data_IF_528152525561
#
_entry.id   IF_528152525561
#
_cell.length_a   1.000
_cell.length_b   1.000
_cell.length_c   1.000
_cell.angle_alpha   90.00
_cell.angle_beta   90.00
_cell.angle_gamma   90.00
#
_symmetry.space_group_name_H-M   'P 1'
#
loop_
_entity.id
_entity.type
_entity.pdbx_description
1 polymer ?
#
# COMPACT_ATOMS: atom_id res chain seq x y z
N UNK A 1 -16.45 8.96 -9.16
CA UNK A 1 -15.81 10.06 -9.73
C UNK A 1 -15.84 11.13 -9.84
N UNK A 2 -15.67 11.89 -8.67
CA UNK A 2 -16.14 13.40 -9.76
C UNK A 2 -15.14 13.97 -10.64
N UNK A 3 -15.81 14.07 -12.23
CA UNK A 3 -15.92 14.23 -13.53
C UNK A 3 -15.01 15.61 -13.06
N UNK A 4 -13.60 15.61 -13.33
CA UNK A 4 -13.12 17.02 -13.41
C UNK A 4 -13.32 17.50 -15.19
N UNK A 5 -14.72 18.08 -15.17
CA UNK A 5 -15.04 18.88 -16.23
C UNK A 5 -13.51 19.78 -16.64
N UNK A 6 -12.82 20.51 -16.11
CA UNK A 6 -11.98 21.31 -16.46
C UNK A 6 -10.32 20.50 -15.78
N UNK A 7 -9.65 20.45 -16.64
CA UNK A 7 -8.11 20.12 -15.94
C UNK A 7 -7.69 21.86 -15.93
N UNK A 8 -6.75 22.41 -14.70
CA UNK A 8 -5.90 23.25 -14.88
C UNK A 8 -5.05 23.77 -15.45
N UNK A 9 -5.30 25.47 -16.12
CA UNK A 9 -4.51 25.66 -17.19
C UNK A 9 -3.07 25.45 -17.29
N UNK A 10 -2.59 25.03 -16.40
CA UNK A 10 -1.11 24.09 -16.25
C UNK A 10 -1.40 22.64 -16.76
N UNK A 11 -2.04 21.98 -17.08
CA UNK A 11 -2.23 20.70 -18.24
C UNK A 11 -2.42 21.22 -19.17
N UNK A 12 -1.28 20.83 -20.27
CA UNK A 12 -1.65 20.42 -21.86
C UNK A 12 -2.18 19.43 -21.98
N UNK A 13 -3.38 19.26 -22.72
CA UNK A 13 -4.15 18.73 -23.58
C UNK A 13 -2.70 17.67 -24.13
N UNK A 14 -3.02 16.39 -23.84
CA UNK A 14 -2.01 15.52 -25.23
C UNK A 14 -2.88 15.78 -26.47
N UNK A 15 -1.53 16.04 -27.18
CA UNK A 15 -1.74 16.28 -28.56
C UNK A 15 -2.62 15.18 -29.56
N UNK A 16 -3.62 15.30 -30.20
CA UNK A 16 -4.28 13.98 -30.57
C UNK A 16 -3.71 13.14 -31.58
N UNK A 17 -2.71 13.54 -32.18
CA UNK A 17 -1.65 12.47 -33.00
C UNK A 17 -0.22 12.21 -31.58
N UNK A 18 -0.36 12.28 -31.01
CA UNK A 18 0.59 11.24 -29.98
C UNK A 18 0.34 10.31 -29.98
N UNK A 19 1.00 9.52 -30.59
CA UNK A 19 1.17 8.06 -30.17
C UNK A 19 2.30 7.37 -28.65
N UNK A 20 1.95 6.71 -28.23
CA UNK A 20 2.56 6.20 -27.61
C UNK A 20 3.68 5.70 -27.96
N UNK A 21 4.99 5.70 -27.56
CA UNK A 21 6.15 4.66 -28.41
C UNK A 21 6.55 3.85 -27.00
N UNK A 22 6.63 2.42 -27.11
CA UNK A 22 7.35 2.00 -26.27
C UNK A 22 9.08 1.67 -26.81
N UNK A 23 10.11 1.59 -26.26
CA UNK A 23 11.65 1.58 -26.85
C UNK A 23 12.57 0.73 -26.14
N UNK A 24 11.42 0.17 -25.51
CA UNK A 24 12.57 -1.41 -24.67
C UNK A 24 13.13 -2.32 -25.69
N UNK A 25 14.24 -2.52 -25.56
CA UNK A 25 14.92 -3.37 -26.53
C UNK A 25 15.00 -4.87 -25.45
N UNK A 26 14.67 -5.07 -24.41
CA UNK A 26 14.83 -5.73 -23.45
C UNK A 26 13.43 -6.23 -22.98
N UNK A 27 13.15 -7.58 -22.14
CA UNK A 27 12.05 -7.65 -21.19
C UNK A 27 12.34 -7.55 -20.32
N UNK A 28 11.27 -6.69 -19.63
CA UNK A 28 11.37 -6.43 -18.12
C UNK A 28 9.36 -6.67 -17.26
N UNK A 29 9.23 -7.41 -16.46
CA UNK A 29 8.12 -8.01 -16.22
C UNK A 29 7.73 -7.32 -14.67
N UNK A 30 7.25 -5.85 -14.37
CA UNK A 30 6.67 -5.57 -13.47
C UNK A 30 5.13 -5.92 -12.60
N UNK A 31 5.32 -5.54 -11.25
CA UNK A 31 4.30 -6.06 -10.56
C UNK A 31 2.97 -4.64 -10.76
N UNK A 32 1.83 -4.64 -11.23
CA UNK A 32 0.86 -3.46 -10.47
C UNK A 32 -0.10 -3.82 -10.46
N UNK A 33 -0.74 -2.87 -9.80
CA UNK A 33 -2.52 -3.11 -9.80
C UNK A 33 -3.43 -1.84 -10.08
N UNK A 34 -4.27 -2.13 -10.52
CA UNK A 34 -5.18 -1.04 -11.26
C UNK A 34 -6.99 -1.23 -11.04
N UNK A 35 -7.41 -0.05 -11.53
CA UNK A 35 -9.22 -0.83 -11.22
C UNK A 35 -9.82 -0.93 -12.38
N UNK A 36 -9.98 -0.90 -12.90
CA UNK A 36 -11.08 -1.00 -14.53
C UNK A 36 -12.07 -0.10 -14.55
N UNK A 37 -12.85 0.03 -15.17
CA UNK A 37 -14.01 1.37 -15.37
C UNK A 37 -15.02 0.43 -14.74
N UNK A 38 -15.17 -1.06 -14.89
CA UNK A 38 -16.07 -1.84 -14.30
C UNK A 38 -16.05 -1.78 -12.35
N UNK A 39 -15.42 -1.33 -11.82
CA UNK A 39 -14.88 -1.45 -10.84
C UNK A 39 -14.21 -3.00 -10.40
N UNK A 40 -13.78 -3.60 -11.16
CA UNK A 40 -13.27 -5.00 -10.93
C UNK A 40 -11.58 -4.42 -10.50
N UNK A 41 -10.71 -4.88 -9.49
CA UNK A 41 -9.53 -4.49 -8.94
C UNK A 41 -8.96 -6.04 -9.37
N UNK A 42 -7.56 -5.46 -10.40
CA UNK A 42 -6.52 -6.76 -10.14
C UNK A 42 -5.43 -6.31 -10.33
N UNK A 43 -4.34 -7.25 -9.93
CA UNK A 43 -2.94 -7.10 -9.66
C UNK A 43 -2.36 -7.97 -10.75
N UNK A 44 -1.22 -7.49 -11.32
CA UNK A 44 -0.88 -8.31 -12.75
C UNK A 44 0.56 -8.15 -12.59
N UNK A 45 1.33 -9.64 -12.95
CA UNK A 45 2.97 -9.42 -13.58
C UNK A 45 2.48 -9.35 -15.34
N UNK A 46 2.73 -7.71 -15.36
CA UNK A 46 3.11 -7.27 -16.92
C UNK A 46 4.67 -7.11 -17.36
N UNK A 47 4.55 -7.86 -18.53
CA UNK A 47 5.30 -7.49 -19.55
C UNK A 47 5.55 -5.96 -19.83
N UNK A 48 6.57 -5.15 -19.69
CA UNK A 48 6.32 -3.65 -20.42
C UNK A 48 6.90 -3.85 -21.99
N UNK A 49 7.59 -4.30 -22.34
CA UNK A 49 7.66 -4.61 -23.75
C UNK A 49 7.06 -5.43 -24.64
N UNK A 50 5.99 -6.03 -23.96
CA UNK A 50 4.91 -6.84 -25.00
C UNK A 50 3.61 -6.43 -24.70
N UNK A 51 3.21 -5.63 -23.31
CA UNK A 51 2.40 -5.34 -22.84
C UNK A 51 1.74 -6.83 -22.37
N UNK A 52 1.88 -7.89 -22.71
CA UNK A 52 1.60 -9.04 -22.34
C UNK A 52 1.28 -9.15 -20.46
N UNK A 53 0.30 -9.48 -20.01
CA UNK A 53 0.43 -10.33 -19.26
C UNK A 53 0.66 -11.68 -18.67
N UNK A 54 1.54 -11.69 -17.66
CA UNK A 54 2.19 -12.98 -17.51
C UNK A 54 1.12 -13.77 -16.46
N UNK A 55 0.71 -12.95 -15.89
CA UNK A 55 -0.14 -13.98 -14.60
C UNK A 55 -0.99 -12.58 -13.79
N UNK A 56 -2.45 -12.46 -13.47
CA UNK A 56 -3.33 -11.97 -12.26
C UNK A 56 -3.69 -12.48 -11.53
N UNK A 57 -4.18 -11.76 -10.90
CA UNK A 57 -5.00 -12.13 -9.14
C UNK A 57 -5.92 -10.51 -9.27
N UNK A 58 -7.32 -11.48 -9.15
CA UNK A 58 -8.37 -10.94 -8.91
C UNK A 58 -8.50 -10.49 -7.76
N UNK A 59 -8.85 -8.88 -7.19
CA UNK A 59 -9.05 -8.92 -5.82
C UNK A 59 -10.39 -8.93 -5.74
N UNK A 60 -11.03 -9.99 -5.11
CA UNK A 60 -12.66 -10.00 -5.02
C UNK A 60 -12.77 -9.88 -3.98
N UNK A 61 -14.35 -9.25 -3.38
CA UNK A 61 -15.01 -9.04 -2.34
C UNK A 61 -14.72 -7.75 -1.41
N UNK A 62 -15.95 -7.43 -0.69
CA UNK A 62 -15.79 -6.47 0.44
C UNK A 62 -15.15 -5.02 0.11
N UNK A 63 -14.27 -4.48 -0.61
CA UNK A 63 -13.96 -3.12 -1.00
C UNK A 63 -15.06 -2.38 -1.66
N UNK A 64 -14.91 -1.38 -0.47
CA UNK A 64 -16.21 -0.07 -1.37
C UNK A 64 -15.42 -0.02 -2.79
N UNK A 65 -16.98 0.86 -3.81
CA UNK A 65 -16.49 0.83 -5.29
C UNK A 65 -15.20 2.08 -5.31
N UNK A 66 -14.73 2.91 -3.96
CA UNK A 66 -13.83 4.11 -4.70
C UNK A 66 -12.36 3.03 -3.90
N UNK A 67 -12.15 2.34 -2.96
CA UNK A 67 -11.43 1.45 -2.66
C UNK A 67 -10.26 1.11 -3.81
N UNK A 68 -9.15 1.26 -3.80
CA UNK A 68 -7.88 0.84 -4.76
C UNK A 68 -7.00 -0.13 -3.47
N UNK A 69 -6.65 -1.31 -4.92
CA UNK A 69 -5.48 -1.96 -4.54
C UNK A 69 -3.63 -0.70 -4.21
N UNK A 70 -3.60 -0.88 -3.14
CA UNK A 70 -2.00 -0.29 -3.18
C UNK A 70 -0.89 -1.10 -2.86
N UNK A 71 0.01 -0.94 -3.28
CA UNK A 71 1.63 -1.41 -2.67
C UNK A 71 1.54 -2.91 -2.89
N UNK A 72 0.75 -3.91 -3.73
CA UNK A 72 1.07 -5.41 -3.89
C UNK A 72 2.99 -4.99 -3.42
N UNK A 73 3.11 -6.77 -3.01
CA UNK A 73 4.05 -7.06 -2.81
C UNK A 73 4.14 -8.90 -3.15
N UNK A 74 4.54 -8.98 -4.57
CA UNK A 74 4.81 -10.33 -4.73
C UNK A 74 5.69 -11.08 -3.49
N UNK A 75 5.06 -12.10 -2.84
CA UNK A 75 5.99 -12.85 -1.72
C UNK A 75 5.94 -14.54 -2.71
N UNK A 76 6.49 -15.52 -1.92
CA UNK A 76 6.87 -16.72 -2.49
C UNK A 76 5.72 -17.22 -2.77
N UNK A 77 5.81 -19.09 -3.59
CA UNK A 77 4.28 -19.08 -4.19
C UNK A 77 3.70 -18.54 -4.46
N UNK A 78 4.19 -17.29 -5.29
CA UNK A 78 3.28 -16.45 -5.81
C UNK A 78 2.04 -15.93 -4.91
N UNK A 79 2.49 -16.01 -4.16
CA UNK A 79 1.39 -15.01 -2.84
C UNK A 79 1.48 -13.22 -3.29
N UNK A 80 0.01 -12.79 -2.69
CA UNK A 80 0.21 -11.75 -2.88
C UNK A 80 -0.12 -11.14 -1.68
N UNK A 81 1.10 -10.08 -0.93
CA UNK A 81 0.36 -8.70 -0.10
C UNK A 81 -0.26 -7.64 -0.57
N UNK A 82 -1.03 -7.21 -0.13
CA UNK A 82 -1.29 -5.90 -0.36
C UNK A 82 -1.99 -5.36 -0.10
N UNK A 83 -2.66 -4.00 0.60
CA UNK A 83 -2.95 -2.91 0.76
C UNK A 83 -4.31 -1.97 0.07
N UNK A 84 -5.21 -1.88 1.14
CA UNK A 84 -6.33 -0.83 0.23
C UNK A 84 -6.11 0.67 1.23
N UNK A 85 -6.58 1.56 0.13
CA UNK A 85 -6.48 2.54 0.64
C UNK A 85 -7.94 2.77 1.70
N UNK A 86 -8.83 1.85 1.90
CA UNK A 86 -9.68 1.80 2.92
C UNK A 86 -9.80 1.64 4.71
N UNK A 87 -7.95 2.06 4.44
CA UNK A 87 -7.45 1.91 6.18
C UNK A 87 -7.71 0.75 6.73
N UNK A 88 -8.04 -0.52 6.30
CA UNK A 88 -9.17 -1.44 7.08
C UNK A 88 -7.91 -2.87 6.84
N UNK A 89 -6.64 -2.46 6.80
CA UNK A 89 -5.66 -3.14 7.49
C UNK A 89 -4.86 -4.07 5.71
N UNK A 90 -4.06 -5.15 6.06
CA UNK A 90 -3.38 -5.70 5.43
C UNK A 90 -3.80 -7.01 4.58
N UNK A 91 -3.60 -6.95 3.92
CA UNK A 91 -4.25 -8.60 2.63
C UNK A 91 -3.33 -9.65 2.03
N UNK A 92 -3.66 -11.14 2.86
CA UNK A 92 -2.75 -11.84 1.64
C UNK A 92 -3.60 -12.68 0.86
N UNK A 93 -3.17 -13.35 -0.30
CA UNK A 93 -4.38 -14.18 -0.82
C UNK A 93 -3.23 -14.61 -1.71
N UNK A 94 -3.63 -16.56 -2.17
CA UNK A 94 -2.53 -17.51 -2.94
C UNK A 94 -2.65 -16.93 -4.41
N UNK A 95 -2.30 -18.16 -5.04
CA UNK A 95 -1.85 -18.05 -6.35
C UNK A 95 -3.24 -17.87 -7.29
N UNK A 96 -4.30 -18.22 -6.85
CA UNK A 96 -5.86 -18.03 -7.26
C UNK A 96 -6.71 -17.34 -7.06
N UNK A 97 -5.80 -16.50 -5.89
CA UNK A 97 -6.76 -15.08 -5.78
C UNK A 97 -7.54 -15.16 -4.50
N UNK A 98 -7.60 -16.61 -3.45
CA UNK A 98 -8.31 -16.87 -2.86
C UNK A 98 -7.20 -16.01 -1.25
N UNK A 99 -8.42 -14.84 -0.15
CA UNK A 99 -7.67 -14.82 0.39
C UNK A 99 -7.13 -15.61 1.42
N UNK A 100 -5.66 -15.33 2.60
CA UNK A 100 -5.19 -16.67 3.11
C UNK A 100 -5.17 -15.77 4.51
N UNK A 101 -4.99 -14.62 4.84
CA UNK A 101 -5.17 -14.03 5.76
C UNK A 101 -5.61 -12.18 5.60
N UNK A 102 -5.96 -11.78 6.66
CA UNK A 102 -5.97 -10.07 7.12
C UNK A 102 -5.93 -9.93 7.87
N UNK A 103 -4.66 -9.10 8.28
CA UNK A 103 -3.82 -7.97 8.93
C UNK A 103 -4.77 -6.68 9.41
N UNK A 104 -5.36 -7.00 10.58
CA UNK A 104 -6.42 -5.78 11.11
C UNK A 104 -5.96 -4.38 12.20
N UNK A 105 -4.99 -5.26 12.89
CA UNK A 105 -4.13 -3.96 13.65
C UNK A 105 -3.70 -2.96 13.30
N UNK A 106 -2.93 -3.25 12.20
CA UNK A 106 -2.27 -1.97 11.58
C UNK A 106 -2.72 -2.00 10.50
N UNK A 107 -2.75 -0.42 9.73
CA UNK A 107 -3.11 0.01 8.34
C UNK A 107 -1.79 0.23 7.95
N UNK A 108 -1.96 0.20 6.50
CA UNK A 108 -0.72 0.27 5.78
C UNK A 108 -0.47 1.83 5.26
N UNK A 109 0.57 2.62 5.62
CA UNK A 109 1.08 3.87 4.87
C UNK A 109 2.56 3.29 4.22
N UNK A 110 2.27 4.16 3.21
CA UNK A 110 2.97 4.17 1.65
C UNK A 110 3.77 3.38 1.17
N UNK A 111 4.92 2.02 2.09
CA UNK A 111 5.03 0.92 1.49
C UNK A 111 5.48 -0.57 2.17
N UNK A 112 5.72 -1.22 1.34
CA UNK A 112 5.66 -3.00 2.16
C UNK A 112 6.93 -3.35 0.94
N UNK A 113 7.95 -4.00 1.63
CA UNK A 113 8.95 -4.49 1.36
C UNK A 113 9.09 -6.24 2.06
N UNK A 114 10.01 -6.79 1.57
CA UNK A 114 10.12 -8.00 1.66
C UNK A 114 11.30 -8.09 2.82
N UNK A 115 11.11 -8.78 3.18
CA UNK A 115 12.13 -9.14 4.65
C UNK A 115 13.31 -9.86 4.41
N UNK A 116 13.55 -10.63 5.65
CA UNK A 116 14.55 -11.97 5.64
C UNK A 116 13.89 -12.98 6.10
N UNK A 117 13.65 -14.08 5.27
CA UNK A 117 13.11 -15.07 4.94
C UNK A 117 11.56 -15.09 4.98
N UNK A 118 10.18 -15.54 5.81
CA UNK A 118 9.39 -15.20 5.36
C UNK A 118 8.25 -14.44 6.28
N UNK A 119 9.12 -13.04 6.07
CA UNK A 119 9.01 -11.76 6.92
C UNK A 119 8.81 -10.75 5.82
N UNK A 120 8.23 -9.96 5.87
CA UNK A 120 7.91 -8.41 5.05
C UNK A 120 7.57 -7.06 6.30
N UNK A 121 7.96 -6.23 5.85
CA UNK A 121 8.79 -4.58 6.73
C UNK A 121 7.30 -4.16 5.92
N UNK A 122 6.72 -3.29 6.90
CA UNK A 122 5.24 -2.00 6.61
C UNK A 122 5.88 -1.13 7.52
N UNK A 123 5.40 0.47 6.47
CA UNK A 123 5.31 1.54 7.18
C UNK A 123 3.73 1.45 7.73
N UNK A 124 3.55 1.80 8.57
CA UNK A 124 2.05 1.42 9.10
C UNK A 124 1.82 2.28 10.18
N UNK A 125 0.12 2.34 10.50
CA UNK A 125 -0.67 2.87 11.30
C UNK A 125 -0.99 1.64 12.20
N UNK A 126 -1.39 2.49 13.59
CA UNK A 126 -2.24 1.84 14.27
C UNK A 126 -3.28 1.82 13.97
N UNK A 127 -4.44 0.84 13.69
CA UNK A 127 -6.01 1.23 13.22
C UNK A 127 -6.50 1.52 14.55
N UNK A 128 -6.34 1.41 15.21
CA UNK A 128 -6.79 1.26 16.54
C UNK A 128 -6.75 3.29 17.49
N UNK A 129 -5.68 3.84 16.97
CA UNK A 129 -5.56 5.30 16.85
C UNK A 129 -6.11 6.12 15.68
N UNK A 130 -5.99 5.52 14.50
CA UNK A 130 -6.43 6.11 13.38
C UNK A 130 -8.16 6.32 13.51
N UNK A 131 -8.75 4.98 14.24
CA UNK A 131 -10.21 5.14 14.34
C UNK A 131 -10.76 5.77 14.95
N UNK A 132 -10.38 6.71 16.14
CA UNK A 132 -10.57 7.84 16.40
C UNK A 132 -9.59 9.30 17.16
N UNK A 133 -9.68 10.45 16.54
CA UNK A 133 -8.29 11.21 16.37
C UNK A 133 -8.00 11.62 18.21
N UNK A 134 -8.80 10.64 18.91
CA UNK A 134 -8.46 11.37 20.54
C UNK A 134 -7.03 10.11 20.92
N UNK A 135 -7.15 9.24 19.99
CA UNK A 135 -6.18 7.88 20.12
C UNK A 135 -4.94 8.14 19.81
N UNK A 136 -4.20 9.27 19.17
CA UNK A 136 -3.53 9.73 19.03
C UNK A 136 -2.35 10.03 19.31
N UNK A 137 -1.13 9.70 19.73
CA UNK A 137 -0.01 9.78 20.79
C UNK A 137 0.02 11.24 21.06
N UNK A 138 0.27 11.72 22.03
CA UNK A 138 0.60 12.80 22.91
C UNK A 138 1.55 13.25 23.30
N UNK A 139 2.85 13.91 22.94
CA UNK A 139 3.88 14.02 23.34
C UNK A 139 3.46 15.43 23.93
N UNK A 140 4.45 16.11 25.31
CA UNK A 140 4.66 17.56 25.93
C UNK A 140 5.90 17.64 25.59
N UNK A 141 5.90 19.28 25.01
CA UNK A 141 7.50 20.00 24.81
C UNK A 141 7.50 20.97 25.09
N UNK A 142 8.53 21.63 25.60
CA UNK A 142 8.13 22.68 26.43
C UNK A 142 7.15 23.36 27.17
N UNK A 143 6.47 22.00 27.66
CA UNK A 143 4.78 22.52 28.16
C UNK A 143 3.63 22.73 27.58
N UNK A 144 4.08 22.32 26.21
CA UNK A 144 2.80 22.37 25.22
C UNK A 144 2.48 20.97 24.41
N UNK A 145 1.40 20.36 24.78
CA UNK A 145 0.53 19.00 24.53
C UNK A 145 1.09 19.04 22.80
N UNK A 146 1.41 17.90 22.18
CA UNK A 146 1.07 18.14 20.50
C UNK A 146 0.15 16.56 20.86
N UNK A 147 -0.63 16.57 19.69
CA UNK A 147 -1.44 15.40 19.27
C UNK A 147 -0.94 14.96 17.88
N UNK A 148 -0.52 13.92 17.91
CA UNK A 148 -1.01 13.66 16.07
C UNK A 148 -0.76 12.12 15.99
N UNK A 149 -0.82 11.75 14.31
CA UNK A 149 -1.08 10.01 14.24
C UNK A 149 0.42 9.40 14.36
N UNK A 150 1.01 8.59 14.98
CA UNK A 150 2.01 8.09 14.85
C UNK A 150 2.39 7.32 13.65
N UNK A 151 3.45 6.95 13.11
CA UNK A 151 3.90 6.41 12.48
C UNK A 151 4.57 5.11 13.00
N UNK A 152 4.65 3.95 12.37
CA UNK A 152 5.24 2.45 12.73
C UNK A 152 5.94 2.03 11.87
N UNK A 153 7.17 1.63 12.14
CA UNK A 153 7.56 0.05 11.65
C UNK A 153 7.16 -1.06 12.04
N UNK A 154 6.43 -2.09 11.32
CA UNK A 154 6.24 -2.82 11.56
C UNK A 154 6.66 -4.02 10.78
N UNK A 155 6.83 -5.40 11.43
CA UNK A 155 7.25 -6.54 10.72
C UNK A 155 6.27 -8.10 10.83
N UNK A 156 6.12 -7.93 9.77
CA UNK A 156 4.64 -9.14 10.02
C UNK A 156 5.44 -10.96 9.28
N UNK A 157 4.76 -11.55 9.38
CA UNK A 157 5.07 -13.11 8.81
C UNK A 157 4.23 -13.12 7.91
N UNK A 158 4.66 -13.17 6.78
CA UNK A 158 4.42 -13.59 5.48
C UNK A 158 3.64 -14.65 5.23
N UNK A 159 3.23 -15.44 5.84
CA UNK A 159 2.70 -16.88 5.90
C UNK A 159 1.04 -17.05 7.17
N UNK A 160 1.15 -16.19 8.14
CA UNK A 160 0.06 -16.17 8.81
C UNK A 160 -0.54 -14.97 9.04
N UNK A 161 0.70 -13.46 8.26
CA UNK A 161 -0.28 -12.38 8.43
C UNK A 161 0.25 -11.51 10.24
N UNK A 162 0.72 -12.31 11.13
CA UNK A 162 0.96 -12.28 12.43
C UNK A 162 2.14 -11.06 12.56
N UNK A 163 1.73 -10.12 13.58
CA UNK A 163 2.44 -9.10 13.75
C UNK A 163 3.64 -9.39 14.40
N UNK A 164 4.67 -9.97 14.56
CA UNK A 164 6.48 -10.04 14.63
C UNK A 164 6.60 -8.87 15.54
N UNK A 165 6.88 -7.94 15.32
CA UNK A 165 7.39 -6.59 15.55
C UNK A 165 6.80 -5.02 15.27
N UNK A 166 6.41 -4.11 16.10
CA UNK A 166 5.81 -3.21 16.07
C UNK A 166 6.55 -2.05 16.96
N UNK A 167 7.44 -0.73 16.06
CA UNK A 167 7.98 0.53 16.75
C UNK A 167 7.42 1.69 16.40
N UNK A 168 6.73 2.19 17.49
CA UNK A 168 6.80 3.88 16.80
C UNK A 168 8.03 4.41 16.43
N UNK A 169 7.46 5.45 15.48
CA UNK A 169 8.31 6.35 14.95
C UNK A 169 9.00 7.62 15.61
N UNK A 170 7.73 7.91 16.63
CA UNK A 170 8.10 9.08 17.36
C UNK A 170 9.06 8.43 18.56
N UNK A 171 8.31 7.10 19.39
CA UNK A 171 9.11 6.89 20.37
C UNK A 171 11.03 6.82 20.16
N UNK A 172 10.54 6.61 18.74
CA UNK A 172 12.55 6.08 18.36
C UNK A 172 13.07 7.23 18.35
N UNK A 173 12.51 8.34 17.83
CA UNK A 173 13.01 9.44 17.55
C UNK A 173 13.52 10.51 18.99
N UNK A 174 12.38 10.16 19.90
CA UNK A 174 12.74 11.06 21.68
C UNK A 174 13.69 10.08 22.48
N UNK A 175 13.92 8.73 22.04
CA UNK A 175 15.03 7.77 22.67
C UNK A 175 16.36 8.17 22.00
N UNK A 176 16.87 8.79 20.64
CA UNK A 176 17.37 9.13 20.27
C UNK A 176 17.77 10.41 20.34
N UNK A 177 17.24 11.40 21.07
CA UNK A 177 17.61 12.99 21.10
C UNK A 177 17.42 13.77 19.80
N UNK A 178 16.43 12.83 18.78
CA UNK A 178 15.73 13.57 17.96
C UNK A 178 14.17 14.11 17.20
N UNK A 179 14.11 14.58 18.69
CA UNK A 179 12.08 14.97 18.51
C UNK A 179 12.78 16.64 18.20
N UNK A 180 13.91 17.27 17.59
CA UNK A 180 13.65 18.38 16.87
C UNK A 180 13.50 17.91 15.07
N UNK A 181 13.19 16.77 14.58
CA UNK A 181 12.65 16.35 13.50
C UNK A 181 11.46 16.10 13.40
#
# INVERSE_FOLDING_TARGET
AEEVEKLPGTFVPTHPAFEPVNRLDYDINILVSYSNGDGNRAIEIRNLKTQDVKKSWEVKGGLKPHHRVMHPLLLSNDRIAYATNGYDGIYCMNAVGEQLWHQKEIGHHHSMNAGIGETMWVCAYDLSEFSHPSNGVVYEMGGVKYHFLDNYIAQLDTETGALLFKRSMAELLLDHGLEHL
#
